data_IF_909248957469
#
_entry.id   IF_909248957469
#
_cell.length_a   1.000
_cell.length_b   1.000
_cell.length_c   1.000
_cell.angle_alpha   90.00
_cell.angle_beta   90.00
_cell.angle_gamma   90.00
#
_symmetry.space_group_name_H-M   'P 1'
#
loop_
_entity.id
_entity.type
_entity.pdbx_description
1 polymer ?
#
# COMPACT_ATOMS: atom_id res chain seq x y z
N UNK A 1 2.80 5.11 -15.91
CA UNK A 1 4.33 5.66 -15.55
C UNK A 1 3.82 5.89 -13.67
N UNK A 2 4.50 5.70 -13.20
CA UNK A 2 4.43 6.16 -11.47
C UNK A 2 5.07 7.36 -11.15
N UNK A 3 4.19 8.12 -10.17
CA UNK A 3 5.05 9.21 -9.39
C UNK A 3 5.69 9.26 -8.37
N UNK A 4 7.06 9.84 -8.34
CA UNK A 4 7.55 9.75 -6.88
C UNK A 4 7.62 10.23 -6.16
N UNK A 5 7.34 9.86 -4.88
CA UNK A 5 7.38 10.67 -3.41
C UNK A 5 6.37 11.24 -3.68
N UNK A 6 4.91 10.61 -4.02
CA UNK A 6 3.84 10.68 -4.38
C UNK A 6 2.84 11.05 -2.91
N UNK A 7 2.45 12.46 -2.40
CA UNK A 7 1.49 12.68 -1.21
C UNK A 7 0.10 12.40 -1.46
N UNK A 8 0.50 10.96 -0.69
CA UNK A 8 -1.12 10.43 -0.87
C UNK A 8 -2.12 11.09 0.06
N UNK A 9 -1.86 11.26 1.25
CA UNK A 9 -2.59 11.99 2.23
C UNK A 9 -3.23 13.85 2.30
N UNK A 10 -4.42 13.80 2.49
CA UNK A 10 -4.75 15.33 2.54
C UNK A 10 -4.46 16.28 3.39
N UNK A 11 -4.26 15.70 4.64
CA UNK A 11 -3.86 16.28 5.35
C UNK A 11 -2.26 16.40 6.35
N UNK A 12 -1.49 15.24 6.19
CA UNK A 12 -0.13 14.43 6.44
C UNK A 12 0.38 14.08 5.54
N UNK A 13 2.05 15.06 5.69
CA UNK A 13 2.90 14.90 4.66
C UNK A 13 3.30 13.60 4.19
N UNK A 14 2.69 12.66 4.58
CA UNK A 14 3.25 11.20 4.27
C UNK A 14 3.09 10.77 2.72
N UNK A 15 4.48 10.05 2.40
CA UNK A 15 4.54 9.67 0.93
C UNK A 15 4.97 8.63 0.15
N UNK A 16 4.52 8.25 -0.57
CA UNK A 16 4.59 6.98 -0.73
C UNK A 16 6.35 6.93 -1.54
N UNK A 17 7.07 5.96 -2.11
CA UNK A 17 8.15 6.31 -2.88
C UNK A 17 7.94 6.03 -4.15
N UNK A 18 6.57 5.36 -4.71
CA UNK A 18 6.53 5.41 -6.23
C UNK A 18 4.89 4.85 -5.80
N UNK A 19 3.95 5.61 -6.92
CA UNK A 19 2.49 5.45 -6.91
C UNK A 19 1.93 5.20 -8.14
N UNK A 20 0.68 4.87 -8.02
CA UNK A 20 -0.03 4.45 -9.68
C UNK A 20 -1.15 5.42 -8.74
N UNK A 21 -1.22 6.15 -9.23
CA UNK A 21 -2.80 6.73 -8.21
C UNK A 21 -4.01 6.33 -9.26
N UNK A 22 -3.86 6.49 -10.15
CA UNK A 22 -5.20 5.73 -10.80
C UNK A 22 -5.27 4.46 -10.42
N UNK A 23 -4.35 3.83 -9.78
CA UNK A 23 -4.92 2.48 -9.41
C UNK A 23 -5.04 1.92 -7.93
N UNK A 24 -4.90 3.39 -7.19
CA UNK A 24 -4.37 3.44 -5.87
C UNK A 24 -3.37 2.32 -5.25
N UNK A 25 -2.28 2.44 -5.80
CA UNK A 25 -1.48 0.66 -6.16
C UNK A 25 -0.28 2.41 -5.76
N UNK A 26 0.35 1.48 -4.37
CA UNK A 26 1.98 2.13 -4.35
C UNK A 26 3.07 1.10 -3.76
N UNK A 27 4.25 1.67 -4.08
CA UNK A 27 5.59 0.75 -3.29
C UNK A 27 6.10 1.54 -2.83
N UNK A 28 6.58 1.22 -1.97
CA UNK A 28 8.02 1.54 -0.82
C UNK A 28 9.19 0.52 -0.64
N UNK A 29 10.09 1.40 -0.56
CA UNK A 29 11.16 0.11 -0.61
C UNK A 29 11.65 1.01 0.86
N UNK A 30 11.96 -0.28 1.65
CA UNK A 30 12.26 -0.20 3.02
C UNK A 30 13.37 -0.82 3.08
N UNK A 31 14.63 0.21 3.30
CA UNK A 31 16.03 -0.21 2.93
C UNK A 31 16.32 -0.34 4.91
N UNK A 32 17.25 0.74 5.01
CA UNK A 32 17.95 0.30 6.28
C UNK A 32 17.12 0.63 7.52
N UNK A 33 16.25 1.33 7.10
CA UNK A 33 15.47 1.69 8.61
C UNK A 33 15.33 0.68 9.80
N UNK A 34 15.23 -0.90 9.34
CA UNK A 34 15.23 -1.79 10.42
C UNK A 34 16.18 -2.02 11.13
N UNK A 35 17.57 -1.55 10.79
CA UNK A 35 18.79 -2.05 10.71
C UNK A 35 19.34 -1.22 11.96
N UNK A 36 19.39 0.41 11.64
CA UNK A 36 19.57 1.70 12.62
C UNK A 36 18.39 1.55 13.14
N UNK A 37 17.16 1.14 13.51
CA UNK A 37 16.83 1.45 14.14
C UNK A 37 16.04 0.95 15.35
N UNK A 38 16.41 -0.10 15.82
CA UNK A 38 15.36 -0.63 16.94
C UNK A 38 15.59 0.93 17.79
N UNK A 39 16.34 1.37 18.22
CA UNK A 39 16.16 1.97 19.31
C UNK A 39 14.99 3.35 19.33
N UNK A 40 15.42 4.11 18.01
CA UNK A 40 14.90 5.37 17.90
C UNK A 40 12.97 5.29 17.03
N UNK A 41 13.16 4.17 17.84
CA UNK A 41 11.88 3.89 16.76
C UNK A 41 10.67 3.94 16.99
N UNK A 42 10.28 3.89 18.84
CA UNK A 42 8.65 3.63 18.74
C UNK A 42 8.45 4.77 18.40
N UNK A 43 8.52 6.03 17.81
CA UNK A 43 8.00 6.96 17.75
C UNK A 43 7.61 6.93 16.02
N UNK A 44 9.01 6.51 15.37
CA UNK A 44 9.36 6.04 13.94
C UNK A 44 8.16 5.05 13.32
N UNK A 45 8.29 3.90 14.65
CA UNK A 45 7.28 3.48 14.09
C UNK A 45 6.04 2.68 14.56
N UNK A 46 5.06 4.05 15.52
CA UNK A 46 4.14 4.33 15.09
C UNK A 46 3.54 4.52 14.31
N UNK A 47 4.39 6.30 13.88
CA UNK A 47 3.80 6.61 12.46
C UNK A 47 3.56 5.98 11.26
N UNK A 48 4.54 5.28 11.18
CA UNK A 48 4.56 4.12 10.61
C UNK A 48 3.34 3.08 10.10
N UNK A 49 2.72 3.35 11.44
CA UNK A 49 1.52 2.28 11.58
C UNK A 49 0.13 3.06 11.48
N UNK A 50 0.91 4.67 11.38
CA UNK A 50 -0.43 5.39 11.09
C UNK A 50 -0.58 5.09 9.19
N UNK A 51 0.45 5.99 8.86
CA UNK A 51 0.61 6.01 7.69
C UNK A 51 -0.22 4.91 6.84
N UNK A 52 0.44 3.88 6.95
CA UNK A 52 -0.07 2.16 6.85
C UNK A 52 -1.67 1.98 6.80
N UNK A 53 -2.47 2.62 8.01
CA UNK A 53 -3.81 2.19 8.19
C UNK A 53 -4.49 3.70 7.65
N UNK A 54 -4.18 5.04 7.38
CA UNK A 54 -4.75 5.74 6.75
C UNK A 54 -4.85 5.79 5.27
N UNK A 55 -3.54 4.72 4.76
CA UNK A 55 -3.41 4.46 3.55
C UNK A 55 -4.90 3.36 2.88
N UNK A 56 -4.95 2.47 3.73
CA UNK A 56 -5.64 1.20 3.58
C UNK A 56 -7.39 2.06 3.95
N UNK A 57 -7.47 3.31 4.65
CA UNK A 57 -8.78 4.05 5.16
C UNK A 57 -9.26 4.78 3.44
N UNK A 58 -7.76 5.26 2.86
CA UNK A 58 -8.28 5.90 1.87
C UNK A 58 -7.85 4.98 0.28
N UNK A 59 -8.52 3.51 0.57
CA UNK A 59 -8.26 2.49 -0.68
C UNK A 59 -6.87 2.50 -1.27
N UNK A 60 -5.52 2.49 -0.64
CA UNK A 60 -4.40 2.46 -1.23
C UNK A 60 -4.04 0.94 -0.33
N UNK A 61 -3.20 0.13 -2.39
CA UNK A 61 -2.44 -1.04 -1.89
C UNK A 61 -1.24 -1.00 -2.22
N UNK A 62 -0.65 -1.18 -0.36
CA UNK A 62 0.83 -0.88 -0.36
C UNK A 62 1.58 -2.05 -1.05
N UNK A 63 2.75 -2.20 -1.71
CA UNK A 63 4.06 -3.63 -1.50
C UNK A 63 5.15 -2.89 -1.05
N UNK A 64 5.46 -3.81 -0.15
CA UNK A 64 6.61 -3.20 0.73
C UNK A 64 7.85 -3.97 0.16
N UNK A 65 9.11 -3.63 -0.16
CA UNK A 65 10.06 -4.14 -0.64
C UNK A 65 11.37 -3.47 -0.02
N UNK A 66 12.00 -4.49 0.54
CA UNK A 66 13.94 -4.25 0.80
C UNK A 66 14.53 -3.99 -0.92
N UNK A 67 15.51 -2.96 -0.90
CA UNK A 67 16.45 -3.18 -2.67
C UNK A 67 16.78 -4.15 -2.99
N UNK A 68 16.93 -5.25 -2.24
CA UNK A 68 17.36 -6.23 -2.94
C UNK A 68 16.09 -7.04 -3.44
N UNK A 69 15.21 -7.29 -2.73
CA UNK A 69 13.81 -7.84 -3.45
C UNK A 69 13.47 -6.93 -4.65
N UNK A 70 13.80 -5.44 -4.69
CA UNK A 70 13.39 -4.71 -5.80
C UNK A 70 14.22 -4.95 -7.11
N UNK A 71 15.71 -5.33 -6.76
CA UNK A 71 16.47 -5.69 -8.10
C UNK A 71 16.26 -6.96 -8.67
N UNK A 72 15.62 -8.04 -7.45
CA UNK A 72 14.94 -9.39 -8.06
C UNK A 72 14.09 -9.44 -8.86
N UNK A 73 13.32 -8.41 -9.28
CA UNK A 73 12.05 -8.38 -9.93
C UNK A 73 10.79 -8.56 -9.52
N UNK A 74 10.99 -8.96 -8.48
CA UNK A 74 9.59 -9.80 -8.14
C UNK A 74 8.15 -8.85 -8.12
N UNK A 75 8.55 -7.72 -7.80
CA UNK A 75 7.98 -6.71 -7.35
C UNK A 75 6.94 -5.87 -9.03
N UNK A 76 7.30 -6.68 -10.04
CA UNK A 76 6.65 -6.14 -11.16
C UNK A 76 5.64 -7.25 -11.57
N UNK A 77 5.75 -8.67 -11.16
CA UNK A 77 5.10 -10.09 -11.20
C UNK A 77 3.44 -9.20 -10.24
N UNK A 78 4.00 -8.65 -9.04
CA UNK A 78 2.95 -8.02 -8.01
C UNK A 78 2.38 -7.23 -8.20
N UNK A 79 2.95 -6.30 -8.84
CA UNK A 79 2.41 -5.13 -9.16
C UNK A 79 1.24 -5.74 -10.42
N UNK A 80 1.61 -6.08 -11.13
CA UNK A 80 0.98 -6.72 -12.46
C UNK A 80 -0.23 -7.34 -11.69
N UNK A 81 -0.28 -8.26 -11.08
CA UNK A 81 -1.21 -8.71 -10.35
C UNK A 81 -1.89 -7.97 -9.11
N UNK A 82 -2.19 -6.79 -9.01
CA UNK A 82 -2.72 -5.76 -8.30
C UNK A 82 -3.74 -4.82 -9.35
N UNK A 83 -3.20 -4.81 -10.41
CA UNK A 83 -3.59 -4.04 -11.59
C UNK A 83 -4.39 -5.16 -12.03
N UNK A 84 -4.14 -5.79 -12.70
CA UNK A 84 -4.92 -6.54 -13.03
C UNK A 84 -6.54 -7.01 -12.74
N UNK A 85 -6.12 -7.93 -10.98
CA UNK A 85 -7.16 -8.03 -10.07
C UNK A 85 -8.02 -6.70 -9.51
N UNK A 86 -7.39 -5.62 -9.91
CA UNK A 86 -8.05 -4.63 -9.70
C UNK A 86 -9.58 -3.92 -10.95
N UNK A 87 -9.04 -4.38 -12.23
CA UNK A 87 -9.85 -4.06 -13.15
C UNK A 87 -10.77 -5.09 -13.09
N UNK A 88 -10.12 -6.36 -13.09
CA UNK A 88 -11.46 -7.50 -12.68
C UNK A 88 -12.41 -7.39 -11.94
N UNK A 89 -12.22 -6.65 -10.65
CA UNK A 89 -13.22 -6.15 -9.67
C UNK A 89 -14.15 -5.19 -10.15
N UNK A 90 -13.76 -4.42 -10.73
CA UNK A 90 -14.38 -3.21 -11.85
C UNK A 90 -15.22 -3.85 -12.43
N UNK A 91 -14.93 -5.14 -13.18
CA UNK A 91 -15.60 -5.32 -14.15
C UNK A 91 -16.70 -6.45 -13.45
N UNK A 92 -16.44 -7.38 -12.57
CA UNK A 92 -17.31 -7.97 -11.99
C UNK A 92 -18.20 -7.75 -11.23
N UNK A 93 -18.49 -6.16 -11.11
CA UNK A 93 -19.58 -5.93 -10.41
C UNK A 93 -20.04 -5.52 -8.96
N UNK A 94 -20.31 -4.78 -8.90
CA UNK A 94 -20.72 -4.17 -7.35
C UNK A 94 -21.84 -4.87 -6.88
N UNK A 95 -22.61 -5.49 -7.30
CA UNK A 95 -23.25 -6.07 -6.46
C UNK A 95 -23.15 -7.71 -5.97
N UNK A 96 -21.61 -8.17 -5.96
CA UNK A 96 -21.65 -9.23 -5.11
C UNK A 96 -20.30 -8.80 -3.93
N UNK A 97 -19.93 -7.57 -4.51
CA UNK A 97 -18.64 -6.80 -2.99
C UNK A 97 -19.27 -6.54 -1.94
N UNK A 98 -20.29 -5.72 -2.43
CA UNK A 98 -20.56 -5.05 -0.73
C UNK A 98 -21.28 -6.01 -0.12
N UNK A 99 -21.96 -6.59 -0.02
CA UNK A 99 -21.88 -7.99 1.17
C UNK A 99 -21.06 -8.73 1.62
N UNK A 100 -20.09 -8.97 0.72
CA UNK A 100 -19.35 -9.98 1.42
C UNK A 100 -18.12 -9.06 2.12
N UNK A 101 -18.34 -7.48 1.43
CA UNK A 101 -17.00 -6.95 1.95
C UNK A 101 -17.82 -6.52 3.09
N UNK A 102 -18.57 -6.39 3.79
CA UNK A 102 -19.53 -6.16 5.09
C UNK A 102 -19.01 -7.47 6.05
N UNK A 103 -19.35 -8.33 5.29
CA UNK A 103 -18.81 -9.66 6.35
C UNK A 103 -18.46 -9.95 6.75
N UNK A 104 -16.78 -9.61 5.92
CA UNK A 104 -15.56 -9.69 6.34
C UNK A 104 -14.96 -8.54 6.81
N UNK A 105 -15.64 -7.38 6.69
CA UNK A 105 -15.27 -6.20 8.18
C UNK A 105 -16.03 -6.53 9.55
N UNK A 106 -17.32 -7.22 9.69
CA UNK A 106 -17.64 -7.31 10.79
C UNK A 106 -17.17 -8.49 11.50
N UNK A 107 -16.71 -9.43 10.33
CA UNK A 107 -15.43 -10.68 11.28
C UNK A 107 -14.49 -10.09 11.89
N UNK A 108 -13.57 -9.29 11.36
CA UNK A 108 -12.40 -8.93 11.61
C UNK A 108 -12.74 -8.03 12.99
N UNK A 109 -14.07 -7.17 13.21
CA UNK A 109 -13.99 -6.62 14.49
C UNK A 109 -14.95 -7.51 15.64
#
# INVERSE_FOLDING_TARGET
MPVNEYRFHPKRRWRFDYAWPEYKVAIEIEGGAWIYGRHTRAKGFVNDMEKYNEAVLLGWRVLRYTPEQIKAGQWVDNLAKLMYSQEHEHKTDDRQTDGKARCRVQKMV
#
